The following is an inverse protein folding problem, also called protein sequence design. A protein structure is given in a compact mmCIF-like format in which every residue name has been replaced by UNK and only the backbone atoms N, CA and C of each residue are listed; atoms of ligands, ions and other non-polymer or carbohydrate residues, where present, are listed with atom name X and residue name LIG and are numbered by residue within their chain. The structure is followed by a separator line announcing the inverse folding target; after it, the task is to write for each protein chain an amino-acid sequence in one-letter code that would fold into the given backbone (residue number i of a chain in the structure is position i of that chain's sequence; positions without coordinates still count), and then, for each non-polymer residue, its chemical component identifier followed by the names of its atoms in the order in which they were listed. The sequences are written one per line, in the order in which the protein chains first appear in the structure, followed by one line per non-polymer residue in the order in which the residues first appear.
data_IF_753277180045
#
_entry.id   IF_753277180045
#
_cell.length_a   1.000
_cell.length_b   1.000
_cell.length_c   1.000
_cell.angle_alpha   90.00
_cell.angle_beta   90.00
_cell.angle_gamma   90.00
#
_symmetry.space_group_name_H-M   'P 1'
#
loop_
_entity.id
_entity.type
_entity.pdbx_description
1 polymer ?
#
# COMPACT_ATOMS: atom_id res chain seq x y z
N UNK A 1 18.44 -3.14 -4.30
CA UNK A 1 17.92 -2.07 -3.58
C UNK A 1 16.41 -2.06 -3.25
N UNK A 2 16.42 -2.19 -2.56
CA UNK A 2 14.17 -2.55 -2.20
C UNK A 2 13.98 -0.55 -3.01
N UNK A 3 12.86 -0.93 -3.82
CA UNK A 3 11.71 0.47 -4.27
C UNK A 3 10.64 -0.01 -3.48
N UNK A 4 10.47 0.44 -2.44
CA UNK A 4 9.53 -0.16 -1.18
C UNK A 4 8.48 0.63 -1.94
N UNK A 5 8.67 2.01 -2.01
CA UNK A 5 6.83 2.78 -3.00
C UNK A 5 6.67 2.14 -3.90
N UNK A 6 7.35 1.83 -5.13
CA UNK A 6 7.50 1.02 -6.04
C UNK A 6 6.69 -0.57 -5.48
N UNK A 7 7.07 -1.14 -4.59
CA UNK A 7 6.18 -2.67 -4.64
C UNK A 7 5.13 -2.26 -3.76
N UNK A 8 4.73 -1.13 -3.22
CA UNK A 8 3.78 -0.85 -2.78
C UNK A 8 2.63 -0.81 -3.62
N UNK A 9 3.20 -0.06 -4.58
CA UNK A 9 2.34 0.38 -6.08
C UNK A 9 2.24 -1.15 -7.10
N UNK A 10 2.93 -1.23 -7.40
CA UNK A 10 2.94 -2.76 -8.52
C UNK A 10 2.58 -4.15 -7.80
N UNK A 11 2.83 -4.42 -6.57
CA UNK A 11 2.31 -5.44 -6.27
C UNK A 11 1.47 -5.79 -5.20
N UNK A 12 1.09 -4.26 -4.32
CA UNK A 12 -0.03 -4.47 -3.29
C UNK A 12 -0.89 -3.35 -4.08
N UNK A 13 -0.85 -2.63 -5.08
CA UNK A 13 -1.58 -1.75 -5.48
C UNK A 13 -2.08 -0.26 -4.79
N UNK A 14 -1.05 -0.23 -3.60
CA UNK A 14 -1.37 1.44 -2.71
C UNK A 14 -0.92 2.15 -3.74
N UNK A 15 -1.14 3.10 -4.81
CA UNK A 15 -1.09 4.15 -5.98
C UNK A 15 -1.21 5.57 -5.14
N UNK A 16 -1.72 5.78 -3.91
CA UNK A 16 -1.43 7.34 -3.74
C UNK A 16 -0.78 7.05 -1.66
N UNK A 17 0.49 6.08 -1.68
CA UNK A 17 0.95 6.20 -1.00
C UNK A 17 2.36 6.84 -0.56
N UNK A 18 2.96 7.69 0.13
CA UNK A 18 3.56 9.05 0.27
C UNK A 18 4.43 8.35 0.72
N UNK A 19 5.91 8.01 1.17
CA UNK A 19 7.04 7.93 1.92
C UNK A 19 7.86 9.15 2.26
N UNK A 20 7.94 9.83 2.97
CA UNK A 20 8.11 11.28 3.24
C UNK A 20 9.73 10.98 5.02
N UNK A 21 10.72 11.38 4.38
CA UNK A 21 11.53 11.31 5.72
C UNK A 21 12.05 12.54 6.75
N UNK A 22 12.07 12.13 7.42
CA UNK A 22 12.77 13.30 8.05
C UNK A 22 13.71 12.97 9.02
N UNK A 23 15.02 13.95 8.52
CA UNK A 23 15.67 13.99 9.68
C UNK A 23 16.57 15.19 9.55
N UNK A 24 17.59 14.91 10.75
CA UNK A 24 19.04 16.37 11.11
C UNK A 24 20.25 16.50 10.14
N UNK A 25 19.77 15.00 8.58
CA UNK A 25 21.09 15.48 8.00
C UNK A 25 20.92 14.72 6.67
N UNK A 26 21.09 15.34 6.02
CA UNK A 26 21.32 14.63 4.53
C UNK A 26 22.28 13.51 4.02
N UNK A 27 21.66 12.30 4.24
CA UNK A 27 22.47 11.64 3.74
C UNK A 27 22.19 10.54 2.47
N UNK A 28 23.19 10.74 1.65
CA UNK A 28 22.65 10.47 -0.26
C UNK A 28 22.46 9.01 -0.28
N UNK A 29 22.87 8.19 0.35
CA UNK A 29 22.43 6.32 1.16
C UNK A 29 20.80 6.32 1.25
N UNK A 30 20.66 7.35 2.32
CA UNK A 30 18.91 6.93 2.89
C UNK A 30 17.97 6.97 1.69
N UNK A 31 18.04 8.20 1.30
CA UNK A 31 17.72 8.69 -0.02
C UNK A 31 17.19 7.69 -1.21
N UNK A 32 18.38 6.50 -1.43
CA UNK A 32 18.58 6.22 -2.47
C UNK A 32 17.69 4.43 -2.10
N UNK A 33 17.40 4.33 -0.43
CA UNK A 33 17.00 3.01 -0.35
C UNK A 33 15.91 3.18 0.16
N UNK A 34 15.18 4.11 1.02
CA UNK A 34 13.55 4.42 1.26
C UNK A 34 12.66 5.23 0.76
N UNK A 35 13.74 6.45 0.26
CA UNK A 35 12.51 7.34 -0.50
C UNK A 35 12.66 7.57 -2.04
N UNK A 36 13.50 6.57 -2.62
CA UNK A 36 13.62 5.99 -3.96
C UNK A 36 12.29 6.45 -4.44
N UNK A 37 11.72 6.76 -5.48
CA UNK A 37 10.56 6.84 -6.74
C UNK A 37 9.95 7.37 -5.50
N UNK A 38 9.59 8.27 -4.63
CA UNK A 38 8.80 9.19 -3.18
C UNK A 38 8.78 10.18 -4.44
N UNK A 39 7.57 10.74 -4.60
CA UNK A 39 7.17 12.10 -5.25
C UNK A 39 7.36 13.21 -4.06
N UNK A 40 7.92 13.10 -3.08
CA UNK A 40 8.50 14.04 -1.77
C UNK A 40 9.79 14.04 -1.34
N UNK A 41 10.63 14.83 -1.20
CA UNK A 41 11.43 14.77 -1.19
C UNK A 41 11.95 14.45 0.62
N UNK A 42 13.68 14.26 0.98
CA UNK A 42 13.94 14.37 2.32
C UNK A 42 13.89 15.81 3.34
N UNK A 43 12.86 15.95 3.85
CA UNK A 43 12.94 17.08 4.95
C UNK A 43 13.75 17.18 5.66
N UNK A 44 14.30 18.07 6.18
CA UNK A 44 15.05 18.33 7.45
C UNK A 44 14.26 18.99 8.68
N UNK A 45 14.45 18.08 9.55
CA UNK A 45 14.24 19.00 10.77
C UNK A 45 15.92 19.06 11.49
N UNK A 46 15.52 20.47 11.80
CA UNK A 46 16.65 21.20 12.49
C UNK A 46 16.86 21.19 14.10
N UNK A 47 18.01 20.64 14.51
CA UNK A 47 18.50 20.80 16.11
C UNK A 47 19.09 21.73 16.31
N UNK A 48 18.00 22.34 17.53
CA UNK A 48 17.53 21.49 18.49
C UNK A 48 16.11 21.52 18.96
N UNK A 49 15.07 22.34 18.14
CA UNK A 49 13.83 22.68 17.92
C UNK A 49 13.31 21.40 17.98
N UNK A 50 13.73 20.62 16.75
CA UNK A 50 12.90 19.53 16.21
C UNK A 50 11.42 19.44 16.23
N UNK A 51 11.04 20.84 15.00
CA UNK A 51 9.82 20.88 15.34
C UNK A 51 8.74 20.29 14.47
N UNK A 52 9.73 19.34 13.94
CA UNK A 52 8.30 18.13 12.97
C UNK A 52 8.06 16.91 13.95
N UNK A 53 9.51 16.41 14.42
CA UNK A 53 9.52 15.37 15.30
C UNK A 53 8.38 15.40 16.57
N UNK A 54 8.57 16.80 16.77
CA UNK A 54 7.21 17.60 18.42
C UNK A 54 6.01 17.34 18.02
N UNK A 55 5.72 17.08 16.74
CA UNK A 55 4.14 17.17 16.48
C UNK A 55 3.90 15.73 16.23
N UNK A 56 4.46 14.98 16.08
CA UNK A 56 3.97 13.53 16.31
C UNK A 56 4.53 12.65 18.58
N UNK A 57 4.80 13.42 18.88
CA UNK A 57 4.68 13.03 20.37
C UNK A 57 3.65 12.04 20.73
N UNK A 58 3.69 11.23 21.74
CA UNK A 58 4.50 10.65 21.97
C UNK A 58 5.90 9.89 21.09
N UNK A 59 5.52 9.82 20.08
CA UNK A 59 6.05 8.94 18.68
C UNK A 59 6.89 9.97 18.29
N UNK A 60 7.92 9.41 17.36
CA UNK A 60 9.03 10.23 16.65
C UNK A 60 10.10 10.43 17.63
N UNK A 61 10.34 9.51 18.13
CA UNK A 61 12.06 8.93 18.62
C UNK A 61 12.70 8.70 17.48
N UNK A 62 14.26 9.05 18.02
CA UNK A 62 15.41 8.42 16.65
C UNK A 62 14.96 7.16 16.35
N UNK A 63 14.65 6.91 15.04
CA UNK A 63 14.41 5.74 14.04
C UNK A 63 13.09 5.86 14.12
N UNK A 64 12.25 6.32 14.09
CA UNK A 64 10.55 6.05 14.48
C UNK A 64 10.18 6.01 13.10
N UNK A 65 9.26 5.50 12.79
CA UNK A 65 9.10 5.01 11.02
C UNK A 65 7.18 5.58 11.57
N UNK A 66 6.77 7.04 11.79
CA UNK A 66 5.17 7.67 11.62
C UNK A 66 4.48 7.24 10.22
N UNK A 67 3.36 6.73 10.59
CA UNK A 67 1.99 6.15 9.75
C UNK A 67 1.04 6.70 10.25
N UNK A 68 0.31 7.63 8.96
CA UNK A 68 -0.35 8.70 9.20
C UNK A 68 -1.38 8.29 7.99
N UNK A 69 -2.65 8.82 8.14
CA UNK A 69 -3.58 9.02 7.28
C UNK A 69 -3.62 10.13 6.11
N UNK A 70 -4.63 10.07 5.09
CA UNK A 70 -4.51 11.00 4.24
C UNK A 70 -5.06 12.41 4.73
N UNK A 71 -5.42 12.92 5.83
CA UNK A 71 -5.46 13.62 6.81
C UNK A 71 -4.68 13.83 7.91
N UNK A 72 -3.14 13.44 7.89
CA UNK A 72 -2.54 13.67 8.77
C UNK A 72 -2.51 12.59 10.13
N UNK A 73 -3.66 11.95 9.99
CA UNK A 73 -3.87 11.51 11.55
C UNK A 73 -2.98 10.73 11.91
N UNK A 74 -2.55 9.90 12.99
CA UNK A 74 -1.68 8.74 13.32
C UNK A 74 -2.30 8.23 13.43
N UNK A 75 -1.93 6.89 12.25
CA UNK A 75 -3.11 5.23 12.32
C UNK A 75 -1.41 4.42 13.34
N UNK A 76 -0.42 4.71 12.80
CA UNK A 76 0.77 3.75 13.60
C UNK A 76 2.19 4.26 13.83
N UNK A 77 2.69 3.57 14.51
CA UNK A 77 4.20 3.92 13.85
C UNK A 77 5.25 2.54 14.29
N UNK A 78 6.08 2.53 13.66
CA UNK A 78 8.08 1.60 14.05
C UNK A 78 8.70 1.96 14.39
N UNK A 79 9.51 1.48 15.45
CA UNK A 79 10.72 1.43 15.48
C UNK A 79 11.88 0.89 14.79
N UNK A 80 12.70 1.45 13.97
CA UNK A 80 13.02 0.46 13.15
C UNK A 80 14.80 0.75 12.80
N UNK A 81 16.07 0.17 12.44
CA UNK A 81 17.25 0.87 12.11
C UNK A 81 17.57 0.61 10.58
N UNK A 82 16.76 -0.91 9.99
CA UNK A 82 16.91 -0.93 8.32
C UNK A 82 15.49 -1.52 8.33
N UNK A 83 15.34 -0.65 7.09
CA UNK A 83 14.01 -1.73 6.18
C UNK A 83 14.53 -3.04 5.86
N UNK A 84 14.08 -4.16 6.63
CA UNK A 84 14.01 -5.63 6.04
C UNK A 84 12.22 -6.21 5.62
N UNK A 85 12.33 -7.18 5.55
CA UNK A 85 11.36 -8.37 4.63
C UNK A 85 9.80 -7.65 6.47
N UNK A 86 10.24 -7.67 7.47
CA UNK A 86 9.77 -7.82 8.55
C UNK A 86 8.94 -6.07 8.62
N UNK A 87 9.61 -4.82 8.82
CA UNK A 87 9.48 -3.65 8.38
C UNK A 87 8.07 -3.22 7.63
N UNK A 88 8.53 -3.82 6.16
CA UNK A 88 7.82 -3.91 5.39
C UNK A 88 6.49 -4.64 5.31
N UNK A 89 6.38 -5.69 5.79
CA UNK A 89 4.98 -6.34 6.29
C UNK A 89 4.57 -5.67 7.03
N UNK A 90 4.74 -5.21 7.85
CA UNK A 90 4.39 -4.13 9.32
C UNK A 90 3.70 -2.89 8.32
N UNK A 91 4.23 -2.70 7.74
CA UNK A 91 3.43 -1.32 6.86
C UNK A 91 2.88 -1.56 6.15
N UNK A 92 2.79 -2.93 4.94
CA UNK A 92 1.47 -2.94 4.59
C UNK A 92 0.30 -3.78 5.20
N UNK A 93 0.58 -4.45 6.40
CA UNK A 93 -0.54 -4.74 6.93
C UNK A 93 -1.25 -3.48 7.61
N UNK A 94 -0.20 -2.46 8.24
CA UNK A 94 -1.08 -1.40 8.52
C UNK A 94 -1.84 -0.74 7.30
N UNK A 95 -1.49 -0.93 6.26
CA UNK A 95 -1.93 -0.01 4.77
C UNK A 95 -3.27 -0.90 4.66
N UNK A 96 -3.67 -1.92 4.87
CA UNK A 96 -4.48 -3.16 4.73
C UNK A 96 -5.87 -2.97 5.61
N UNK A 97 -4.94 -3.00 7.08
CA UNK A 97 -6.27 -2.75 7.80
C UNK A 97 -7.17 -1.13 7.94
N UNK A 98 -5.96 -0.27 6.96
CA UNK A 98 -6.81 1.06 7.22
C UNK A 98 -7.51 1.61 5.62
N UNK A 99 -6.80 0.84 4.83
CA UNK A 99 -7.28 1.14 3.02
C UNK A 99 -7.47 -0.33 2.42
N UNK A 100 -8.69 -1.22 2.61
CA UNK A 100 -8.65 -2.04 1.81
C UNK A 100 -9.27 -1.81 0.19
N UNK A 101 -8.06 -2.30 -0.09
CA UNK A 101 -7.72 -2.12 -1.69
C UNK A 101 -8.63 -3.23 -1.79
N UNK A 102 -10.06 -2.63 -3.15
CA UNK A 102 -11.08 -3.38 -3.69
C UNK A 102 -9.65 -4.10 -4.89
N UNK A 103 -8.98 -5.11 -4.47
CA UNK A 103 -8.18 -5.73 -5.74
C UNK A 103 -9.05 -6.25 -7.01
N UNK A 104 -8.77 -5.30 -8.36
CA UNK A 104 -10.37 -5.51 -9.14
C UNK A 104 -9.57 -7.14 -9.69
N UNK A 105 -10.98 -7.78 -9.67
CA UNK A 105 -10.57 -9.29 -9.91
C UNK A 105 -10.65 -10.45 -9.12
N UNK A 106 -10.21 -9.26 -7.51
CA UNK A 106 -9.89 -10.52 -6.10
C UNK A 106 -11.72 -10.55 -5.67
N UNK A 107 -12.23 -11.81 -6.16
CA UNK A 107 -13.61 -12.47 -6.16
C UNK A 107 -13.52 -12.92 -4.58
N UNK A 108 -12.57 -13.89 -4.08
CA UNK A 108 -12.70 -14.27 -2.48
C UNK A 108 -12.08 -13.33 -1.95
N UNK A 109 -11.48 -12.16 -1.94
CA UNK A 109 -10.76 -11.52 -0.66
C UNK A 109 -9.53 -11.49 -0.24
N UNK A 110 -8.79 -12.85 -0.98
CA UNK A 110 -7.69 -13.56 -0.39
C UNK A 110 -6.27 -12.20 -0.88
N UNK A 111 -6.64 -11.53 -1.72
CA UNK A 111 -5.50 -10.47 -1.96
C UNK A 111 -4.41 -10.66 -3.62
N UNK A 112 -5.18 -11.94 -3.90
CA UNK A 112 -4.52 -12.36 -5.24
C UNK A 112 -5.56 -12.67 -6.07
N UNK A 113 -5.37 -12.26 -7.35
CA UNK A 113 -6.09 -12.34 -8.43
C UNK A 113 -5.64 -14.04 -9.32
N UNK A 114 -6.26 -14.42 -9.00
CA UNK A 114 -5.70 -16.17 -9.63
C UNK A 114 -7.24 -16.50 -10.31
N UNK A 115 -6.58 -18.05 -10.62
CA UNK A 115 -7.95 -19.23 -11.05
C UNK A 115 -8.56 -19.27 -10.29
N UNK A 116 -8.53 -19.18 -9.12
CA UNK A 116 -9.49 -19.43 -8.03
C UNK A 116 -10.87 -18.26 -8.12
N UNK A 117 -10.50 -17.27 -8.44
CA UNK A 117 -11.55 -16.04 -8.75
C UNK A 117 -11.74 -16.29 -10.03
N UNK A 118 -11.68 -16.73 -11.19
CA UNK A 118 -12.04 -16.69 -12.13
C UNK A 118 -12.76 -18.08 -12.32
N UNK A 119 -13.31 -19.27 -11.59
CA UNK A 119 -13.92 -20.51 -10.89
C UNK A 119 -14.87 -19.69 -10.05
N UNK A 120 -14.85 -18.95 -9.38
CA UNK A 120 -15.71 -18.49 -8.26
C UNK A 120 -16.52 -17.56 -8.74
N UNK A 121 -16.15 -16.49 -10.25
CA UNK A 121 -16.64 -15.76 -10.75
C UNK A 121 -17.99 -16.27 -11.73
N UNK A 122 -17.24 -17.61 -12.16
CA UNK A 122 -18.03 -18.40 -13.47
C UNK A 122 -19.24 -18.82 -12.66
N UNK A 123 -18.89 -19.52 -11.34
CA UNK A 123 -19.96 -20.20 -10.31
C UNK A 123 -21.00 -19.06 -9.73
N UNK A 124 -20.75 -18.06 -9.69
CA UNK A 124 -21.38 -17.13 -9.06
C UNK A 124 -22.54 -16.42 -10.69
N UNK A 125 -21.91 -16.50 -11.68
CA UNK A 125 -22.73 -16.29 -12.65
C UNK A 125 -23.74 -17.26 -12.91
N UNK A 126 -22.98 -18.63 -12.39
CA UNK A 126 -23.92 -20.04 -12.66
C UNK A 126 -25.11 -20.00 -12.50
N UNK A 127 -24.84 -19.80 -10.80
CA UNK A 127 -25.89 -19.75 -9.69
C UNK A 127 -27.39 -18.38 -9.78
N UNK A 128 -26.99 -17.10 -10.36
CA UNK A 128 -27.30 -16.30 -10.37
C UNK A 128 -27.59 -15.38 -8.91
N UNK A 129 -26.30 -15.53 -8.68
CA UNK A 129 -26.14 -14.97 -7.22
C UNK A 129 -26.41 -13.33 -7.36
N UNK A 130 -27.05 -12.68 -6.05
CA UNK A 130 -27.23 -11.50 -5.86
C UNK A 130 -25.96 -10.59 -6.19
N UNK A 131 -24.96 -11.11 -5.88
CA UNK A 131 -23.25 -10.66 -5.63
C UNK A 131 -22.85 -9.84 -7.02
N UNK A 132 -22.74 -8.20 -6.62
CA UNK A 132 -22.43 -7.89 -8.20
C UNK A 132 -20.86 -7.72 -8.21
N UNK A 133 -20.08 -8.61 -8.96
CA UNK A 133 -18.99 -8.45 -9.14
C UNK A 133 -18.60 -7.87 -10.76
N UNK A 134 -18.41 -6.54 -10.89
CA UNK A 134 -18.62 -6.09 -12.45
C UNK A 134 -17.20 -5.39 -12.30
N UNK A 135 -16.21 -6.11 -13.22
CA UNK A 135 -15.21 -6.26 -13.56
C UNK A 135 -14.47 -5.13 -14.41
N UNK A 136 -15.55 -5.07 -15.47
CA UNK A 136 -15.59 -4.13 -16.51
C UNK A 136 -16.10 -2.86 -16.34
N UNK A 137 -16.68 -2.95 -15.46
CA UNK A 137 -17.68 -1.40 -15.17
C UNK A 137 -19.09 -1.29 -16.15
N UNK A 138 -19.80 -2.69 -17.01
CA UNK A 138 -20.79 -2.18 -17.74
C UNK A 138 -22.15 -2.05 -16.66
N UNK A 139 -22.00 -2.58 -15.85
CA UNK A 139 -23.41 -2.77 -14.83
C UNK A 139 -23.65 -4.15 -14.90
N UNK A 140 -23.26 -5.10 -15.42
CA UNK A 140 -23.83 -6.68 -15.85
C UNK A 140 -22.26 -7.51 -14.98
N UNK A 141 -22.85 -8.52 -14.19
CA UNK A 141 -22.06 -9.72 -13.75
C UNK A 141 -21.79 -10.89 -14.91
N UNK A 142 -21.51 -11.00 -16.01
CA UNK A 142 -21.45 -12.01 -16.71
C UNK A 142 -20.09 -12.70 -17.34
N UNK A 143 -19.76 -12.94 -18.57
CA UNK A 143 -18.30 -13.76 -18.93
C UNK A 143 -17.63 -12.70 -19.51
N UNK A 144 -18.08 -11.50 -19.40
CA UNK A 144 -16.95 -10.33 -19.98
C UNK A 144 -16.13 -9.63 -19.06
N UNK A 145 -16.64 -10.21 -17.73
CA UNK A 145 -15.75 -9.85 -16.19
C UNK A 145 -14.91 -11.16 -16.50
N UNK A 146 -15.30 -12.43 -16.50
CA UNK A 146 -14.59 -13.68 -16.22
C UNK A 146 -13.35 -13.00 -17.14
N UNK A 147 -13.19 -12.74 -18.51
CA UNK A 147 -12.52 -12.19 -19.33
C UNK A 147 -11.27 -11.14 -19.38
N UNK A 148 -12.18 -10.19 -18.50
CA UNK A 148 -11.54 -9.38 -18.19
C UNK A 148 -10.13 -9.32 -16.47
N UNK A 149 -10.85 -10.69 -15.81
CA UNK A 149 -9.88 -11.51 -15.15
C UNK A 149 -8.96 -12.29 -15.33
N UNK A 150 -9.19 -13.06 -16.63
CA UNK A 150 -8.23 -13.90 -16.91
C UNK A 150 -7.15 -12.87 -17.76
N UNK A 151 -7.28 -11.58 -18.65
CA UNK A 151 -6.62 -10.72 -18.98
C UNK A 151 -5.41 -9.93 -17.95
N UNK A 152 -6.31 -9.61 -16.72
CA UNK A 152 -5.42 -9.97 -15.50
C UNK A 152 -4.31 -10.30 -14.88
N UNK A 153 -4.53 -11.87 -14.95
CA UNK A 153 -4.04 -12.50 -14.57
C UNK A 153 -2.61 -13.50 -15.82
N UNK A 154 -3.35 -12.73 -17.18
CA UNK A 154 -2.20 -13.05 -17.96
C UNK A 154 -1.14 -11.81 -18.34
N UNK A 155 -1.79 -10.37 -18.07
CA UNK A 155 -0.49 -9.50 -18.26
C UNK A 155 0.43 -9.47 -17.34
#
# INVERSE_FOLDING_TARGET
MSNFQEELKNDYGFENVVIIAIGQTNISSFNNSFCANSDLPLVMDEFPELPIREQFSPYGESHDFIIVDYDGNYLDHINFLSLGNIEKNYIIDVLEDNYNQIVLGDVNGDTFVNIQDVILLVNMILSNSSDNVDVNGDGSTNILDVIQIVNIILN
#
